data_IF_716177885994
#
_entry.id   IF_716177885994
#
_cell.length_a   1.000
_cell.length_b   1.000
_cell.length_c   1.000
_cell.angle_alpha   90.00
_cell.angle_beta   90.00
_cell.angle_gamma   90.00
#
_symmetry.space_group_name_H-M   'P 1'
#
loop_
_entity.id
_entity.type
_entity.pdbx_description
1 polymer ?
#
# COMPACT_ATOMS: atom_id res chain seq x y z
N UNK A 1 27.40 -48.14 23.73
CA UNK A 1 27.40 -47.95 22.60
C UNK A 1 25.94 -46.97 22.45
N UNK A 2 26.19 -45.66 22.66
CA UNK A 2 25.65 -44.79 22.46
C UNK A 2 24.51 -44.77 21.12
N UNK A 3 23.41 -44.70 21.15
CA UNK A 3 22.69 -44.93 20.12
C UNK A 3 22.33 -43.43 19.96
N UNK A 4 23.36 -42.72 19.04
CA UNK A 4 23.13 -41.60 18.23
C UNK A 4 21.14 -41.81 17.99
N UNK A 5 20.28 -41.01 18.28
CA UNK A 5 19.21 -40.98 18.20
C UNK A 5 18.98 -39.93 16.98
N UNK A 6 18.42 -40.69 15.75
CA UNK A 6 18.60 -40.21 14.25
C UNK A 6 17.32 -39.69 14.46
N UNK A 7 17.23 -38.06 15.23
CA UNK A 7 16.24 -37.00 14.52
C UNK A 7 15.47 -37.69 13.32
N UNK A 8 14.57 -37.73 12.61
CA UNK A 8 14.11 -38.03 11.51
C UNK A 8 14.39 -36.79 10.22
N UNK A 9 15.59 -36.90 9.56
CA UNK A 9 16.28 -36.11 8.78
C UNK A 9 15.53 -34.87 8.69
N UNK A 10 16.20 -33.71 9.40
CA UNK A 10 15.37 -32.72 8.97
C UNK A 10 16.54 -31.89 7.65
N UNK A 11 16.00 -31.48 6.90
CA UNK A 11 16.84 -30.89 6.04
C UNK A 11 18.11 -30.06 6.26
N UNK A 12 19.35 -30.15 5.80
CA UNK A 12 20.56 -29.63 5.70
C UNK A 12 20.83 -28.26 4.69
N UNK A 13 21.15 -27.72 5.49
CA UNK A 13 21.63 -26.28 4.84
C UNK A 13 23.09 -25.05 5.25
N UNK A 14 23.45 -25.03 4.32
CA UNK A 14 24.70 -24.15 5.13
C UNK A 14 24.16 -22.97 4.30
N UNK A 15 24.38 -22.01 6.06
CA UNK A 15 23.56 -20.91 6.30
C UNK A 15 24.91 -19.75 6.76
N UNK A 16 24.65 -18.56 5.66
CA UNK A 16 25.69 -17.40 6.27
C UNK A 16 24.78 -16.65 7.82
N UNK A 17 25.52 -16.69 8.65
CA UNK A 17 25.76 -15.19 9.83
C UNK A 17 25.59 -14.02 9.24
N UNK A 18 24.03 -13.10 9.80
CA UNK A 18 23.87 -12.38 9.22
C UNK A 18 24.67 -11.30 10.22
N UNK A 19 25.27 -9.87 9.55
CA UNK A 19 25.33 -8.63 10.47
C UNK A 19 26.69 -8.38 10.35
N UNK A 20 27.35 -7.02 10.63
CA UNK A 20 28.72 -6.66 10.77
C UNK A 20 29.83 -7.90 11.39
N UNK A 21 28.94 -7.81 13.01
CA UNK A 21 29.56 -8.52 13.73
C UNK A 21 28.68 -10.02 14.36
N UNK A 22 28.23 -10.78 13.31
CA UNK A 22 27.72 -11.93 13.54
C UNK A 22 26.45 -12.15 14.48
N UNK A 23 25.71 -10.93 14.76
CA UNK A 23 25.02 -10.55 15.84
C UNK A 23 23.36 -10.84 15.71
N UNK A 24 22.86 -10.96 14.30
CA UNK A 24 21.81 -11.55 14.03
C UNK A 24 21.09 -12.36 13.60
N UNK A 25 22.06 -13.66 14.14
CA UNK A 25 22.20 -15.00 14.03
C UNK A 25 22.31 -15.45 12.58
N UNK A 26 21.31 -16.59 12.26
CA UNK A 26 21.28 -17.23 11.06
C UNK A 26 20.23 -16.90 10.21
N UNK A 27 19.38 -16.91 9.15
CA UNK A 27 18.37 -16.39 8.13
C UNK A 27 17.84 -17.60 7.66
N UNK A 28 16.55 -18.79 7.92
CA UNK A 28 16.11 -19.30 6.86
C UNK A 28 14.55 -19.05 6.66
N UNK A 29 14.47 -19.33 5.17
CA UNK A 29 12.89 -19.24 5.50
C UNK A 29 12.47 -17.60 5.49
N UNK A 30 12.97 -16.82 5.53
CA UNK A 30 12.69 -15.66 5.79
C UNK A 30 12.75 -15.31 7.51
N UNK A 31 12.74 -16.21 8.12
CA UNK A 31 12.93 -16.10 10.20
C UNK A 31 14.38 -15.98 10.35
N UNK A 32 14.69 -15.21 11.59
CA UNK A 32 16.21 -15.11 12.30
C UNK A 32 16.01 -16.26 13.34
N UNK A 33 17.17 -16.76 13.37
CA UNK A 33 17.16 -17.30 14.84
C UNK A 33 18.55 -17.23 15.43
N UNK A 34 18.28 -17.10 16.34
CA UNK A 34 19.73 -16.92 17.52
C UNK A 34 19.32 -18.24 18.75
N UNK A 35 20.69 -18.19 18.88
CA UNK A 35 21.01 -18.93 20.34
C UNK A 35 20.83 -18.00 21.19
N UNK A 36 20.65 -17.94 22.64
CA UNK A 36 20.55 -17.66 23.92
C UNK A 36 22.38 -17.31 24.71
N UNK A 37 23.08 -18.13 24.55
CA UNK A 37 24.63 -17.91 24.72
C UNK A 37 25.61 -16.83 23.80
N UNK A 38 25.14 -16.60 23.02
CA UNK A 38 25.52 -15.95 22.02
C UNK A 38 27.12 -16.84 21.08
N UNK A 39 26.92 -18.01 21.30
CA UNK A 39 27.50 -18.84 20.37
C UNK A 39 27.57 -18.80 19.08
N UNK A 40 26.72 -18.62 18.52
CA UNK A 40 27.11 -18.62 17.08
C UNK A 40 27.34 -17.35 16.66
N UNK A 41 27.36 -15.51 17.50
CA UNK A 41 27.83 -14.81 17.26
C UNK A 41 29.45 -15.15 17.82
N UNK A 42 29.81 -15.66 18.48
CA UNK A 42 31.48 -16.38 18.60
C UNK A 42 31.85 -17.01 17.41
N UNK A 43 31.65 -18.39 16.89
CA UNK A 43 31.47 -18.80 15.73
C UNK A 43 31.28 -17.69 14.71
N UNK A 44 30.70 -16.66 14.38
CA UNK A 44 30.63 -15.97 13.35
C UNK A 44 31.48 -14.93 13.05
N UNK A 45 32.27 -14.67 14.29
CA UNK A 45 33.43 -13.67 14.86
C UNK A 45 34.74 -14.05 14.54
N UNK A 46 34.64 -15.51 14.89
CA UNK A 46 35.42 -16.45 14.77
C UNK A 46 36.68 -16.55 13.13
N UNK A 47 34.95 -17.20 12.92
CA UNK A 47 35.32 -17.70 10.85
C UNK A 47 35.95 -16.28 10.38
N UNK A 48 35.40 -15.23 10.63
CA UNK A 48 36.06 -13.88 10.25
C UNK A 48 37.34 -13.42 10.51
N UNK A 49 37.57 -13.92 11.47
CA UNK A 49 39.31 -13.27 11.84
C UNK A 49 40.28 -14.07 11.16
N UNK A 50 39.67 -15.39 10.81
CA UNK A 50 40.35 -16.19 10.01
C UNK A 50 40.05 -15.93 8.79
N UNK A 51 39.39 -14.83 8.24
CA UNK A 51 38.97 -14.61 6.88
C UNK A 51 38.38 -15.73 5.89
N UNK A 52 37.48 -16.47 6.62
CA UNK A 52 36.82 -17.24 6.39
C UNK A 52 35.10 -16.36 6.04
N UNK A 53 34.20 -16.98 5.08
CA UNK A 53 32.98 -16.29 5.26
C UNK A 53 32.33 -16.85 6.38
N UNK A 54 31.44 -16.59 7.12
CA UNK A 54 30.62 -16.97 8.56
C UNK A 54 29.42 -17.56 7.86
N UNK A 55 29.52 -18.55 7.07
CA UNK A 55 28.72 -19.78 7.09
C UNK A 55 28.49 -20.97 8.17
N UNK A 56 27.64 -21.54 8.14
CA UNK A 56 27.55 -22.37 9.12
C UNK A 56 26.64 -23.72 8.16
N UNK A 57 26.68 -24.98 8.87
CA UNK A 57 25.83 -26.20 8.56
C UNK A 57 24.31 -25.85 9.84
N UNK A 58 23.61 -25.48 9.03
CA UNK A 58 22.17 -25.92 10.02
C UNK A 58 21.45 -27.04 9.67
N UNK A 59 20.54 -27.92 10.35
CA UNK A 59 19.29 -28.76 10.31
C UNK A 59 18.51 -28.02 10.95
N UNK A 60 17.68 -28.49 9.97
CA UNK A 60 15.85 -27.81 10.49
C UNK A 60 14.92 -28.56 9.85
N UNK A 61 13.60 -28.26 10.27
CA UNK A 61 12.71 -29.57 9.98
C UNK A 61 11.82 -28.42 9.56
N UNK A 62 10.73 -28.89 8.44
CA UNK A 62 9.80 -27.94 8.01
C UNK A 62 8.73 -28.22 8.99
N UNK A 63 8.62 -29.47 9.64
CA UNK A 63 7.61 -29.36 10.75
C UNK A 63 7.59 -28.38 11.73
N UNK A 64 8.61 -28.05 12.52
CA UNK A 64 8.55 -27.18 13.18
C UNK A 64 9.73 -25.86 12.95
N UNK A 65 9.18 -24.90 13.31
CA UNK A 65 9.84 -23.23 12.98
C UNK A 65 10.38 -23.01 13.63
N UNK A 66 10.15 -23.21 15.15
CA UNK A 66 10.56 -22.55 16.43
C UNK A 66 11.61 -23.10 16.51
N UNK A 67 12.62 -23.92 16.21
CA UNK A 67 13.72 -24.65 17.06
C UNK A 67 14.74 -25.11 15.40
N UNK A 68 16.16 -24.80 15.77
CA UNK A 68 16.73 -25.39 14.37
C UNK A 68 17.76 -25.57 15.24
N UNK A 69 19.09 -26.61 14.96
CA UNK A 69 20.23 -26.90 14.98
C UNK A 69 21.37 -26.10 14.32
N UNK A 70 22.37 -26.10 14.62
CA UNK A 70 23.42 -25.31 14.15
C UNK A 70 24.45 -25.67 14.15
N UNK A 71 25.32 -26.50 13.41
CA UNK A 71 26.66 -27.49 13.82
C UNK A 71 27.77 -26.10 13.67
N UNK A 72 29.12 -26.41 15.10
CA UNK A 72 29.81 -25.33 15.10
C UNK A 72 30.56 -26.21 13.96
N UNK A 73 31.45 -25.51 12.99
CA UNK A 73 32.63 -25.82 12.23
C UNK A 73 33.69 -26.09 12.71
N UNK A 74 33.96 -25.48 14.00
CA UNK A 74 35.43 -26.14 14.74
C UNK A 74 35.71 -27.02 15.71
N UNK A 75 34.10 -27.56 16.52
CA UNK A 75 33.74 -28.15 17.36
C UNK A 75 32.84 -29.51 17.39
N UNK A 76 32.22 -29.19 16.10
CA UNK A 76 31.06 -29.76 15.81
C UNK A 76 29.91 -30.16 16.77
N UNK A 77 30.29 -29.46 17.52
CA UNK A 77 29.45 -29.35 18.76
C UNK A 77 27.89 -28.60 17.99
N UNK A 78 26.51 -29.52 18.31
CA UNK A 78 25.17 -29.13 17.88
C UNK A 78 24.84 -27.87 19.28
N UNK A 79 24.54 -26.68 18.16
CA UNK A 79 23.70 -25.57 18.81
C UNK A 79 22.30 -25.59 18.71
N UNK A 80 22.24 -25.73 19.89
CA UNK A 80 20.31 -25.40 19.44
C UNK A 80 20.06 -23.55 19.22
N UNK A 81 19.39 -22.96 18.41
CA UNK A 81 18.53 -22.43 17.81
C UNK A 81 17.34 -21.71 17.62
N UNK A 82 16.75 -20.92 18.58
CA UNK A 82 15.49 -20.27 18.68
C UNK A 82 14.87 -19.05 17.61
N UNK A 83 13.88 -19.48 16.91
CA UNK A 83 13.44 -18.40 16.38
C UNK A 83 13.54 -16.96 17.32
N UNK A 84 13.42 -15.60 16.43
CA UNK A 84 13.91 -14.31 17.52
C UNK A 84 12.45 -13.63 17.25
N UNK A 85 11.28 -14.48 16.34
CA UNK A 85 10.24 -13.73 16.20
C UNK A 85 8.61 -14.25 17.01
N UNK A 86 8.68 -13.32 17.98
CA UNK A 86 7.53 -14.06 18.70
C UNK A 86 6.21 -14.76 18.61
N UNK A 87 5.68 -14.38 17.11
CA UNK A 87 4.73 -15.10 16.45
C UNK A 87 4.60 -16.75 16.48
N UNK A 88 5.50 -16.89 16.27
CA UNK A 88 5.82 -18.20 16.05
C UNK A 88 6.36 -19.10 17.44
N UNK A 89 5.16 -20.20 17.89
CA UNK A 89 5.07 -20.96 18.69
C UNK A 89 5.78 -22.32 18.36
N UNK A 90 6.02 -23.16 19.70
CA UNK A 90 6.48 -24.17 18.96
C UNK A 90 6.00 -25.40 17.99
N UNK A 91 6.09 -25.65 17.33
CA UNK A 91 5.70 -27.10 16.57
C UNK A 91 4.57 -25.91 15.28
N UNK A 92 5.15 -25.03 15.38
CA UNK A 92 4.37 -24.37 13.90
C UNK A 92 4.86 -24.57 12.61
N UNK A 93 4.10 -25.41 11.62
CA UNK A 93 5.06 -26.06 10.60
C UNK A 93 4.68 -24.80 9.38
N UNK A 94 6.09 -24.96 8.59
CA UNK A 94 6.23 -23.75 7.42
C UNK A 94 4.79 -23.91 6.79
N UNK A 95 4.03 -24.72 6.86
CA UNK A 95 2.52 -24.43 5.88
C UNK A 95 1.93 -23.28 6.41
N UNK A 96 1.39 -23.58 7.96
CA UNK A 96 0.70 -23.39 8.67
C UNK A 96 1.18 -21.55 8.85
N UNK A 97 2.82 -21.20 8.84
CA UNK A 97 3.77 -20.34 9.06
C UNK A 97 3.00 -19.51 7.23
N UNK A 98 3.00 -20.12 6.26
CA UNK A 98 2.66 -19.24 5.13
C UNK A 98 1.47 -18.95 4.98
N UNK A 99 0.79 -19.79 5.70
CA UNK A 99 -0.88 -19.49 5.82
C UNK A 99 -1.11 -18.19 6.46
N UNK A 100 -0.53 -18.37 7.35
CA UNK A 100 -0.35 -16.87 8.34
C UNK A 100 0.49 -15.34 7.50
N UNK A 101 1.12 -15.27 7.16
CA UNK A 101 1.35 -14.28 6.06
C UNK A 101 0.98 -14.08 4.64
N UNK A 102 0.53 -15.41 3.62
CA UNK A 102 0.38 -15.12 2.88
C UNK A 102 -0.64 -14.31 2.69
N UNK A 103 -1.46 -13.85 3.44
CA UNK A 103 -2.67 -13.00 3.43
C UNK A 103 -2.32 -11.59 2.48
N UNK A 104 -1.35 -10.90 2.97
CA UNK A 104 -0.94 -9.68 2.74
C UNK A 104 -0.52 -9.69 0.90
N UNK A 105 -0.41 -9.97 0.35
CA UNK A 105 0.01 -10.80 -0.87
C UNK A 105 -0.88 -10.90 -2.31
N UNK A 106 -2.15 -11.73 -1.69
CA UNK A 106 -3.39 -12.08 -2.40
C UNK A 106 -4.22 -11.21 -2.55
N UNK A 107 -4.59 -9.82 -1.49
CA UNK A 107 -5.39 -9.36 -1.11
C UNK A 107 -4.73 -7.91 -2.08
N UNK A 108 -3.89 -7.82 -2.93
CA UNK A 108 -3.01 -6.64 -3.63
C UNK A 108 -4.08 -7.02 -5.13
N UNK A 109 -4.95 -7.62 -5.57
CA UNK A 109 -5.75 -6.96 -5.79
C UNK A 109 -4.96 -6.27 -7.34
N UNK A 110 -4.75 -6.32 -8.24
CA UNK A 110 -4.69 -5.68 -9.50
C UNK A 110 -5.99 -4.37 -9.51
N UNK A 111 -5.77 -3.47 -8.96
CA UNK A 111 -6.68 -2.53 -8.53
C UNK A 111 -6.64 -1.32 -9.65
N UNK A 112 -5.59 -1.64 -11.02
CA UNK A 112 -5.78 -0.75 -12.40
C UNK A 112 -6.18 -1.63 -13.27
N UNK A 113 -7.60 -1.44 -13.45
CA UNK A 113 -8.11 -2.02 -14.35
C UNK A 113 -7.01 -1.48 -15.97
N UNK A 114 -6.50 -2.49 -16.35
CA UNK A 114 -5.58 -2.34 -17.71
C UNK A 114 -6.65 -1.31 -18.83
N UNK A 115 -6.29 -0.06 -18.75
CA UNK A 115 -6.64 0.80 -19.68
C UNK A 115 -5.97 0.22 -20.89
N UNK A 116 -5.97 -0.27 -21.66
CA UNK A 116 -5.41 -0.60 -23.25
C UNK A 116 -5.04 0.54 -23.69
N UNK A 117 -3.57 0.38 -23.80
CA UNK A 117 -3.22 2.04 -24.84
C UNK A 117 -3.65 2.46 -25.24
N UNK A 118 -4.37 3.85 -25.38
CA UNK A 118 -5.00 4.52 -26.67
C UNK A 118 -4.72 3.92 -27.87
N UNK A 119 -5.43 4.02 -28.92
CA UNK A 119 -5.15 3.32 -30.25
C UNK A 119 -4.02 4.79 -30.20
N UNK A 120 -3.23 4.82 -31.37
CA UNK A 120 -2.54 6.05 -32.32
C UNK A 120 -3.73 7.23 -32.68
N UNK A 121 -4.69 6.58 -33.20
CA UNK A 121 -6.21 6.80 -33.82
C UNK A 121 -6.83 8.05 -33.02
N UNK A 122 -6.91 7.24 -31.56
CA UNK A 122 -7.67 7.75 -30.62
C UNK A 122 -6.60 9.03 -29.48
N UNK A 123 -5.02 9.13 -29.97
CA UNK A 123 -4.37 9.85 -29.46
C UNK A 123 -4.45 11.06 -30.36
N UNK A 124 -4.56 10.94 -31.65
CA UNK A 124 -4.45 12.05 -32.89
C UNK A 124 -5.76 12.39 -32.82
N UNK A 125 -7.02 12.16 -32.48
CA UNK A 125 -7.80 12.49 -32.46
C UNK A 125 -8.28 13.64 -31.37
N UNK A 126 -8.13 13.24 -30.13
CA UNK A 126 -7.96 13.97 -28.52
C UNK A 126 -7.47 15.38 -29.27
N UNK A 127 -5.48 15.42 -29.64
CA UNK A 127 -5.15 16.25 -30.26
C UNK A 127 -5.29 17.14 -30.77
N UNK A 128 -6.27 16.78 -32.15
CA UNK A 128 -6.78 17.64 -33.11
C UNK A 128 -7.50 18.58 -31.94
N UNK A 129 -8.78 18.07 -31.29
CA UNK A 129 -9.95 18.25 -30.49
C UNK A 129 -9.30 19.37 -29.37
N UNK A 130 -8.01 19.26 -28.51
CA UNK A 130 -7.67 20.06 -27.75
C UNK A 130 -6.91 21.73 -28.65
N UNK A 131 -6.63 20.94 -29.54
CA UNK A 131 -6.00 22.11 -30.82
C UNK A 131 -7.52 23.34 -31.27
N UNK A 132 -8.55 22.38 -31.28
CA UNK A 132 -9.83 23.03 -31.79
C UNK A 132 -10.19 24.19 -30.74
N UNK A 133 -10.48 23.75 -29.54
CA UNK A 133 -11.31 24.07 -28.22
C UNK A 133 -9.82 25.58 -28.00
N UNK A 134 -8.77 25.39 -28.12
CA UNK A 134 -7.42 26.64 -27.80
C UNK A 134 -7.61 27.36 -28.99
N UNK A 135 -8.31 27.20 -30.38
CA UNK A 135 -8.53 27.79 -31.30
C UNK A 135 -10.13 29.01 -31.23
N UNK A 136 -11.15 28.07 -30.79
CA UNK A 136 -12.10 28.67 -30.21
C UNK A 136 -12.02 29.41 -28.96
N UNK A 137 -10.95 29.75 -28.25
CA UNK A 137 -10.67 30.36 -27.14
C UNK A 137 -10.17 31.44 -27.08
N UNK A 138 -9.71 31.84 -28.28
CA UNK A 138 -8.71 33.42 -28.78
C UNK A 138 -9.92 34.50 -29.70
N UNK A 139 -11.50 34.08 -30.02
CA UNK A 139 -11.61 34.94 -30.05
C UNK A 139 -12.09 36.33 -28.68
N UNK A 140 -10.73 37.04 -28.65
CA UNK A 140 -10.42 38.36 -27.86
C UNK A 140 -11.68 38.90 -28.53
N UNK A 141 -12.62 39.15 -27.27
CA UNK A 141 -13.64 40.40 -27.54
C UNK A 141 -13.00 41.83 -27.40
N UNK A 142 -13.71 42.40 -28.95
CA UNK A 142 -13.72 43.86 -29.16
C UNK A 142 -14.50 44.51 -28.50
N UNK A 143 -13.66 45.83 -27.87
CA UNK A 143 -14.68 46.90 -27.34
C UNK A 143 -15.83 47.05 -28.23
N UNK A 144 -16.56 47.53 -27.25
CA UNK A 144 -17.69 47.93 -28.19
C UNK A 144 -17.68 49.52 -28.63
N UNK A 145 -17.90 49.83 -29.86
CA UNK A 145 -18.03 51.30 -30.19
C UNK A 145 -18.85 51.86 -29.88
N UNK A 146 -18.31 52.90 -29.04
CA UNK A 146 -19.08 53.90 -27.89
C UNK A 146 -19.91 54.85 -28.67
N UNK A 147 -19.59 55.40 -29.49
CA UNK A 147 -19.49 56.46 -30.30
C UNK A 147 -21.52 56.01 -31.04
N UNK A 148 -21.01 55.19 -31.73
CA UNK A 148 -22.18 54.39 -31.98
C UNK A 148 -23.77 54.21 -31.29
N UNK A 149 -23.37 53.92 -30.17
CA UNK A 149 -24.26 53.72 -29.09
C UNK A 149 -24.75 54.97 -28.11
N UNK A 150 -23.94 55.88 -28.59
CA UNK A 150 -24.58 57.56 -27.76
C UNK A 150 -25.56 58.20 -28.71
N UNK A 151 -25.34 57.98 -30.09
CA UNK A 151 -25.94 58.24 -31.50
C UNK A 151 -27.37 57.83 -31.20
N UNK A 152 -27.44 56.38 -31.05
CA UNK A 152 -28.06 55.91 -31.16
C UNK A 152 -29.94 56.25 -29.59
N UNK A 153 -28.68 56.98 -28.80
CA UNK A 153 -29.85 56.71 -27.74
C UNK A 153 -29.94 58.31 -27.65
N UNK A 154 -29.43 59.26 -28.16
CA UNK A 154 -29.82 60.51 -28.83
C UNK A 154 -31.11 60.68 -29.43
N UNK A 155 -30.66 59.70 -30.36
CA UNK A 155 -31.99 59.21 -31.56
C UNK A 155 -33.11 58.90 -31.04
N UNK A 156 -33.37 57.93 -29.53
CA UNK A 156 -34.53 57.27 -29.53
C UNK A 156 -34.97 58.21 -28.19
N UNK A 157 -33.66 59.46 -27.91
CA UNK A 157 -34.53 60.09 -26.67
C UNK A 157 -35.08 61.32 -27.35
N UNK A 158 -34.82 61.85 -28.35
CA UNK A 158 -35.46 62.43 -29.22
C UNK A 158 -37.00 62.18 -30.01
N UNK A 159 -37.08 60.60 -30.40
CA UNK A 159 -37.97 60.34 -30.81
C UNK A 159 -39.09 60.04 -29.37
N UNK A 160 -39.17 60.39 -28.74
CA UNK A 160 -39.68 60.63 -27.36
C UNK A 160 -40.24 59.47 -26.48
N UNK A 161 -39.16 58.04 -26.62
CA UNK A 161 -39.52 56.98 -25.70
C UNK A 161 -39.42 57.33 -24.27
N UNK A 162 -40.41 57.29 -23.94
CA UNK A 162 -40.59 57.13 -21.81
C UNK A 162 -40.07 55.72 -21.65
N UNK A 163 -39.19 55.26 -21.28
CA UNK A 163 -40.03 53.69 -20.40
C UNK A 163 -40.43 53.62 -19.66
N UNK A 164 -41.41 52.28 -20.04
CA UNK A 164 -42.46 51.90 -18.73
C UNK A 164 -41.49 51.98 -17.55
N UNK A 165 -41.73 52.33 -16.40
CA UNK A 165 -41.80 52.03 -14.85
C UNK A 165 -43.24 51.69 -14.74
N UNK A 166 -43.35 50.50 -13.28
CA UNK A 166 -44.81 49.87 -13.50
C UNK A 166 -44.87 48.21 -14.26
N UNK A 167 -44.10 46.97 -13.44
CA UNK A 167 -45.03 45.94 -13.71
C UNK A 167 -44.43 45.33 -11.69
N UNK A 168 -45.73 45.36 -11.19
CA UNK A 168 -46.29 44.80 -9.45
C UNK A 168 -45.99 43.18 -9.86
N UNK A 169 -45.54 42.46 -9.77
CA UNK A 169 -45.87 40.92 -9.78
C UNK A 169 -46.06 40.63 -8.19
N UNK A 170 -47.86 40.66 -8.17
CA UNK A 170 -48.41 39.96 -6.92
C UNK A 170 -48.34 38.65 -7.26
N UNK A 171 -47.42 37.80 -5.51
CA UNK A 171 -47.48 36.40 -5.45
C UNK A 171 -48.68 35.80 -4.80
N UNK A 172 -49.34 34.80 -5.94
CA UNK A 172 -50.54 33.76 -5.18
C UNK A 172 -49.63 32.60 -4.72
N UNK A 173 -50.17 32.33 -3.63
CA UNK A 173 -49.97 30.96 -2.40
C UNK A 173 -49.40 29.87 -3.58
N UNK A 174 -48.02 29.51 -2.73
CA UNK A 174 -48.36 27.86 -2.89
C UNK A 174 -48.92 27.16 -1.78
N UNK A 175 -49.15 26.91 -1.44
CA UNK A 175 -49.50 25.49 -0.20
C UNK A 175 -48.12 24.29 -0.46
N UNK A 176 -47.34 24.59 1.01
CA UNK A 176 -46.32 23.89 1.51
C UNK A 176 -46.89 22.34 1.97
N UNK A 177 -46.84 21.63 1.31
CA UNK A 177 -47.21 20.21 2.09
C UNK A 177 -46.03 20.01 2.39
N UNK A 178 -46.15 19.78 4.09
CA UNK A 178 -45.57 19.52 5.16
C UNK A 178 -45.02 17.69 4.63
N UNK A 179 -43.29 17.82 4.07
CA UNK A 179 -42.58 16.52 4.12
C UNK A 179 -42.25 16.30 5.41
N UNK A 180 -42.93 15.03 6.14
CA UNK A 180 -42.89 14.28 7.26
C UNK A 180 -41.78 14.02 7.10
N UNK A 181 -40.34 13.93 7.88
CA UNK A 181 -39.12 13.49 8.09
C UNK A 181 -39.25 12.18 9.18
N UNK A 182 -39.14 11.37 8.26
CA UNK A 182 -38.89 9.64 9.29
C UNK A 182 -37.49 9.90 10.59
N UNK A 183 -38.02 9.58 11.63
CA UNK A 183 -36.95 9.42 12.60
C UNK A 183 -36.22 7.91 12.45
N UNK A 184 -35.24 8.64 11.80
CA UNK A 184 -34.47 7.17 12.00
C UNK A 184 -33.65 6.88 13.08
N UNK A 185 -34.03 6.21 13.78
CA UNK A 185 -33.21 5.43 15.07
C UNK A 185 -31.41 5.65 15.11
N UNK A 186 -31.08 6.28 15.43
CA UNK A 186 -29.29 6.32 15.54
C UNK A 186 -28.71 5.31 16.94
N UNK A 187 -29.08 3.78 16.53
CA UNK A 187 -28.31 3.14 17.18
C UNK A 187 -27.14 3.74 17.48
N UNK A 188 -26.67 4.17 18.85
CA UNK A 188 -25.16 4.07 19.99
C UNK A 188 -24.41 2.65 19.82
N UNK A 189 -23.40 2.30 19.12
CA UNK A 189 -22.91 1.24 19.63
C UNK A 189 -21.61 1.73 20.13
N UNK A 190 -21.79 1.25 21.24
CA UNK A 190 -21.19 1.43 22.47
C UNK A 190 -19.12 0.53 22.42
N UNK A 191 -18.84 1.42 22.10
CA UNK A 191 -17.11 1.11 21.94
C UNK A 191 -16.32 0.80 23.44
N UNK A 192 -16.61 -0.63 23.31
CA UNK A 192 -15.89 -1.18 24.84
C UNK A 192 -14.45 -1.04 24.43
N UNK A 193 -13.46 -0.36 24.89
CA UNK A 193 -11.82 -0.64 25.27
C UNK A 193 -11.70 -1.71 26.11
N UNK A 194 -10.98 -2.65 26.11
CA UNK A 194 -10.33 -3.75 26.79
C UNK A 194 -9.94 -5.09 25.86
#
# INVERSE_FOLDING_TARGET
HFERIQLTMGESRVCTISGQHAHQGIQINNLRYNDTESKIKTIGMQLRAHGLPAEVTVQYTNNDLYSVTVIDPFTDELIPAFVTDPDISPGTSLGEFNRLRSKTYRDKGYTGQGRASPSRGTIEANRTHDRNTRRASSKRSRRAPVEGIYEGIQQRKEEGFRGKEDLDWELDDLDVEAIELDDAEFDEEEYEDD
#
